data_IF_526524254894
#
_entry.id   IF_526524254894
#
_cell.length_a   1.000
_cell.length_b   1.000
_cell.length_c   1.000
_cell.angle_alpha   90.00
_cell.angle_beta   90.00
_cell.angle_gamma   90.00
#
_symmetry.space_group_name_H-M   'P 1'
#
loop_
_entity.id
_entity.type
_entity.pdbx_description
1 polymer ?
#
# COMPACT_ATOMS: atom_id res chain seq x y z
N UNK A 1 7.13 -9.19 6.19
CA UNK A 1 7.26 -7.98 7.29
C UNK A 1 6.65 -8.77 8.62
N UNK A 2 7.41 -8.97 9.54
CA UNK A 2 7.38 -9.52 10.42
C UNK A 2 6.08 -8.95 11.55
N UNK A 3 5.38 -9.87 12.64
CA UNK A 3 3.87 -9.15 12.75
C UNK A 3 4.60 -7.73 14.12
N UNK A 4 3.50 -7.40 14.05
CA UNK A 4 3.56 -5.90 14.94
C UNK A 4 4.28 -6.28 16.52
N UNK A 5 5.10 -5.47 16.54
CA UNK A 5 5.75 -4.73 18.29
C UNK A 5 4.54 -5.36 19.21
N UNK A 6 4.53 -5.87 20.34
CA UNK A 6 3.61 -5.62 21.80
C UNK A 6 3.37 -4.22 22.18
N UNK A 7 4.07 -3.60 22.03
CA UNK A 7 4.06 -1.83 22.62
C UNK A 7 2.74 -1.78 21.63
N UNK A 8 3.23 -1.11 20.43
CA UNK A 8 2.61 -0.86 18.85
C UNK A 8 1.51 -1.58 19.38
N UNK A 9 1.06 -2.52 19.42
CA UNK A 9 -0.07 -3.88 19.40
C UNK A 9 -0.71 -2.79 20.63
N UNK A 10 -0.39 -2.72 21.29
CA UNK A 10 -1.37 -2.41 22.82
C UNK A 10 -2.24 -0.92 22.59
N UNK A 11 -1.20 -0.16 22.00
CA UNK A 11 -1.56 1.32 21.79
C UNK A 11 -2.66 1.73 20.43
N UNK A 12 -2.64 0.83 19.04
CA UNK A 12 -3.11 0.30 18.05
C UNK A 12 -4.67 -0.11 18.51
N UNK A 13 -4.86 -0.87 19.57
CA UNK A 13 -6.13 -1.07 20.59
C UNK A 13 -6.99 0.29 20.73
N UNK A 14 -6.03 1.08 21.31
CA UNK A 14 -7.11 2.13 21.80
C UNK A 14 -7.66 3.11 20.82
N UNK A 15 -6.49 3.53 19.65
CA UNK A 15 -6.61 4.37 19.03
C UNK A 15 -6.64 4.23 17.54
N UNK A 16 -6.39 2.95 16.76
CA UNK A 16 -7.40 2.60 15.46
C UNK A 16 -8.57 2.11 15.49
N UNK A 17 -9.47 2.90 14.73
CA UNK A 17 -10.46 2.28 14.56
C UNK A 17 -10.79 0.75 13.88
N UNK A 18 -9.77 0.60 12.49
CA UNK A 18 -10.02 -0.87 12.20
C UNK A 18 -8.95 -1.47 11.17
N UNK A 19 -8.66 -2.52 10.92
CA UNK A 19 -7.53 -3.23 10.37
C UNK A 19 -7.87 -3.82 9.15
N UNK A 20 -7.04 -3.54 8.24
CA UNK A 20 -6.98 -4.29 6.84
C UNK A 20 -6.35 -5.01 6.47
N UNK A 21 -6.23 -6.23 6.14
CA UNK A 21 -5.03 -6.90 5.66
C UNK A 21 -5.43 -7.31 3.84
N UNK A 22 -3.92 -6.71 3.15
CA UNK A 22 -3.90 -6.43 1.62
C UNK A 22 -3.25 -7.56 1.32
N UNK A 23 -3.37 -8.04 -0.01
CA UNK A 23 -2.23 -9.34 -0.19
C UNK A 23 -1.02 -8.47 -1.15
N UNK A 24 -0.51 -9.49 -1.02
CA UNK A 24 0.99 -9.13 -1.56
C UNK A 24 0.96 -8.91 -3.40
N UNK A 25 0.31 -9.63 -3.77
CA UNK A 25 -0.33 -8.96 -5.32
C UNK A 25 -1.18 -7.62 -5.86
N UNK A 26 -1.64 -7.49 -4.90
CA UNK A 26 -2.68 -5.81 -4.81
C UNK A 26 -1.34 -4.80 -4.66
N UNK A 27 -0.45 -5.37 -4.05
CA UNK A 27 1.01 -4.39 -2.87
C UNK A 27 1.93 -4.04 -3.90
N UNK A 28 2.34 -5.63 -4.52
CA UNK A 28 3.19 -5.27 -6.28
C UNK A 28 2.58 -4.50 -7.14
N UNK A 29 1.33 -4.53 -7.09
CA UNK A 29 0.57 -3.91 -8.49
C UNK A 29 0.31 -1.92 -7.93
N UNK A 30 0.27 -2.01 -6.83
CA UNK A 30 0.18 -0.57 -5.76
C UNK A 30 1.34 0.16 -6.08
N UNK A 31 2.64 -0.62 -5.99
CA UNK A 31 4.12 0.13 -5.87
C UNK A 31 4.37 0.39 -7.53
N UNK A 32 3.77 -0.51 -8.43
CA UNK A 32 3.91 -0.16 -10.09
C UNK A 32 3.26 1.00 -10.36
N UNK A 33 2.03 0.90 -9.88
CA UNK A 33 0.89 2.04 -10.19
C UNK A 33 2.00 3.46 -9.86
N UNK A 34 2.67 3.72 -8.28
CA UNK A 34 2.95 4.38 -7.76
C UNK A 34 3.76 5.03 -9.01
N UNK A 35 5.07 4.15 -9.01
CA UNK A 35 5.98 4.54 -10.24
C UNK A 35 5.54 5.08 -11.32
N UNK A 36 4.88 4.33 -12.00
CA UNK A 36 4.35 4.60 -13.67
C UNK A 36 3.47 5.71 -13.61
N UNK A 37 2.75 6.18 -12.50
CA UNK A 37 1.63 6.73 -12.81
C UNK A 37 1.34 8.03 -12.12
N UNK A 38 1.71 7.91 -11.05
CA UNK A 38 1.89 8.81 -10.21
C UNK A 38 3.58 9.29 -9.75
N UNK A 39 4.56 8.93 -10.36
CA UNK A 39 6.28 9.19 -10.89
C UNK A 39 6.58 9.38 -9.26
N UNK A 40 6.15 8.15 -8.51
CA UNK A 40 6.81 8.35 -6.86
C UNK A 40 7.05 6.71 -6.86
N UNK A 41 8.45 6.81 -6.10
CA UNK A 41 9.29 5.69 -5.92
C UNK A 41 8.43 5.39 -4.50
N UNK A 42 7.94 4.12 -4.12
CA UNK A 42 7.38 3.97 -2.48
C UNK A 42 7.60 2.62 -2.15
N UNK A 43 8.08 1.68 -1.13
CA UNK A 43 8.51 0.70 -1.11
C UNK A 43 7.11 0.25 -0.49
N UNK A 44 7.08 -1.28 -1.08
CA UNK A 44 6.09 -2.18 -0.81
C UNK A 44 5.10 -1.83 0.72
N UNK A 45 6.04 -1.83 1.67
CA UNK A 45 5.48 -1.79 3.14
C UNK A 45 4.68 -0.86 3.06
N UNK A 46 4.97 1.02 2.38
CA UNK A 46 4.59 2.07 2.72
C UNK A 46 3.12 1.91 1.10
N UNK A 47 3.29 1.00 0.40
CA UNK A 47 2.44 0.61 -0.64
C UNK A 47 1.03 0.46 -0.15
N UNK A 48 1.03 -0.31 1.13
CA UNK A 48 -0.38 -0.99 2.03
C UNK A 48 -1.05 -0.01 1.78
N UNK A 49 -1.69 1.06 1.89
CA UNK A 49 -2.08 1.93 2.19
C UNK A 49 -3.23 2.01 0.68
N UNK A 50 -1.92 2.36 -0.42
CA UNK A 50 -2.63 2.40 -1.33
C UNK A 50 -3.45 0.78 -1.92
N UNK A 51 -2.82 -0.16 -1.86
CA UNK A 51 -3.49 -1.50 -2.06
C UNK A 51 -5.17 -1.94 -1.01
N UNK A 52 -4.96 -1.42 -0.14
CA UNK A 52 -6.15 -0.97 0.82
C UNK A 52 -7.15 -0.48 -0.20
N UNK A 53 -7.02 0.70 -1.07
CA UNK A 53 -8.04 1.66 -1.78
C UNK A 53 -8.66 0.50 -2.91
N UNK A 54 -7.31 0.22 -3.31
CA UNK A 54 -7.55 -0.97 -4.48
C UNK A 54 -8.29 -1.49 -4.04
N UNK A 55 -8.47 -2.57 -3.04
CA UNK A 55 -9.28 -3.53 -2.76
C UNK A 55 -10.66 -3.27 -1.79
N UNK A 56 -10.01 -2.46 -1.27
CA UNK A 56 -11.39 -2.27 -0.03
C UNK A 56 -12.02 -0.68 0.19
N UNK A 57 -12.53 -0.24 -1.58
CA UNK A 57 -12.47 1.47 -1.34
C UNK A 57 -14.05 1.50 -0.72
N UNK A 58 -15.58 0.20 -0.69
CA UNK A 58 -16.00 0.20 -0.10
C UNK A 58 -16.13 -0.01 1.14
N UNK A 59 -15.54 -0.26 1.57
CA UNK A 59 -14.89 -0.33 3.10
C UNK A 59 -14.42 0.86 3.96
N UNK A 60 -13.55 1.40 2.81
CA UNK A 60 -12.68 2.49 3.40
C UNK A 60 -13.70 3.43 3.53
N UNK A 61 -14.37 4.15 2.89
CA UNK A 61 -15.36 5.06 2.27
C UNK A 61 -15.07 6.37 2.32
N UNK A 62 -16.19 7.61 2.29
CA UNK A 62 -15.61 8.76 2.22
C UNK A 62 -15.14 9.21 1.47
N UNK A 63 -15.46 10.72 1.15
CA UNK A 63 -14.78 11.59 0.41
C UNK A 63 -13.39 12.08 0.45
N UNK A 64 -13.09 12.03 1.24
CA UNK A 64 -11.68 11.99 1.51
C UNK A 64 -11.06 11.57 2.23
N UNK A 65 -9.75 10.90 1.52
CA UNK A 65 -9.13 9.80 2.15
C UNK A 65 -7.76 10.38 2.24
N UNK A 66 -7.48 10.04 3.58
CA UNK A 66 -5.40 10.68 3.23
C UNK A 66 -4.79 9.36 3.62
N UNK A 67 -3.70 8.97 2.59
CA UNK A 67 -2.65 7.25 2.41
C UNK A 67 -1.25 8.27 3.06
N UNK A 68 -0.67 7.42 3.78
CA UNK A 68 0.63 7.68 4.26
C UNK A 68 1.42 7.31 3.92
N UNK A 69 2.74 7.85 3.08
CA UNK A 69 3.66 6.72 1.91
C UNK A 69 4.43 7.31 2.74
N UNK A 70 5.12 6.22 3.74
CA UNK A 70 6.10 6.59 4.70
C UNK A 70 7.59 6.73 4.13
N UNK A 71 8.09 6.09 2.98
CA UNK A 71 9.25 5.42 2.93
C UNK A 71 8.90 4.76 1.35
N UNK A 72 10.55 5.17 0.60
CA UNK A 72 10.63 4.80 -0.96
C UNK A 72 12.37 4.09 -0.68
N UNK A 73 12.47 3.37 0.23
CA UNK A 73 13.64 2.66 0.07
C UNK A 73 13.07 0.80 -0.11
N UNK A 74 13.23 0.90 -1.79
CA UNK A 74 13.07 -0.40 -2.73
C UNK A 74 14.22 -0.51 -3.39
N UNK A 75 14.41 -1.73 -3.31
CA UNK A 75 15.70 -2.34 -4.26
C UNK A 75 15.47 -1.65 -5.71
N UNK A 76 16.26 -1.36 -6.81
CA UNK A 76 16.08 -1.18 -7.70
C UNK A 76 15.64 -2.38 -8.67
N UNK A 77 16.00 -3.44 -8.62
CA UNK A 77 15.41 -4.79 -9.02
C UNK A 77 14.65 -4.97 -8.99
N UNK A 78 13.87 -4.65 -7.90
CA UNK A 78 12.74 -5.31 -7.07
C UNK A 78 11.59 -4.42 -8.16
N UNK A 79 12.04 -2.95 -7.54
CA UNK A 79 11.22 -2.16 -8.20
C UNK A 79 10.96 -2.57 -9.98
N UNK A 80 11.79 -2.92 -10.03
CA UNK A 80 11.63 -3.21 -12.01
C UNK A 80 11.17 -4.62 -12.13
N UNK A 81 10.73 -5.42 -11.80
CA UNK A 81 10.50 -6.91 -11.34
C UNK A 81 9.03 -5.91 -11.17
N UNK A 82 8.80 -5.77 -10.38
CA UNK A 82 7.25 -5.35 -10.06
C UNK A 82 6.64 -4.42 -11.17
N UNK A 83 7.46 -3.68 -11.88
CA UNK A 83 6.83 -2.46 -12.70
C UNK A 83 7.00 -3.92 -14.26
N UNK A 84 7.77 -4.95 -14.20
CA UNK A 84 7.39 -5.62 -15.61
C UNK A 84 6.29 -6.58 -15.42
N UNK A 85 6.13 -6.64 -14.19
CA UNK A 85 4.83 -7.79 -13.72
C UNK A 85 3.58 -7.31 -13.89
N UNK A 86 3.27 -6.28 -13.24
CA UNK A 86 2.13 -4.83 -13.22
C UNK A 86 1.81 -4.08 -14.07
N UNK A 87 2.44 -3.75 -15.79
CA UNK A 87 2.37 -3.07 -16.47
C UNK A 87 1.11 -2.34 -16.92
N UNK A 88 0.42 -2.87 -16.68
CA UNK A 88 -1.24 -1.95 -16.87
C UNK A 88 -1.83 -0.54 -15.82
N UNK A 89 -2.11 -0.08 -16.68
CA UNK A 89 -2.62 1.05 -15.52
C UNK A 89 -3.87 0.46 -14.62
N UNK A 90 -3.97 1.01 -13.36
CA UNK A 90 -5.01 0.87 -12.42
C UNK A 90 -6.11 1.84 -12.49
N UNK A 91 -7.41 0.99 -12.44
CA UNK A 91 -8.43 1.72 -12.37
C UNK A 91 -9.42 2.27 -10.84
N UNK A 92 -9.43 2.98 -10.50
CA UNK A 92 -9.85 3.63 -9.28
C UNK A 92 -11.23 3.62 -9.06
N UNK A 93 -11.99 3.94 -10.75
CA UNK A 93 -13.28 3.95 -10.89
C UNK A 93 -14.13 2.57 -10.64
#
# INVERSE_FOLDING_TARGET
IGGIGALSYEMAKDYVDDFIAVSEDTIGRAVSFMAREEKYIVEAGSCTTVAAVMDFRERIGGRNVALVLSGGNIDGNVLHELMGKYPEPMDFE
#
